data_IF_990248082325
#
_entry.id   IF_990248082325
#
_cell.length_a   1.000
_cell.length_b   1.000
_cell.length_c   1.000
_cell.angle_alpha   90.00
_cell.angle_beta   90.00
_cell.angle_gamma   90.00
#
_symmetry.space_group_name_H-M   'P 1'
#
loop_
_entity.id
_entity.type
_entity.pdbx_description
1 polymer ?
#
# COMPACT_ATOMS: atom_id res chain seq x y z
N UNK A 1 -11.63 23.40 -26.03
CA UNK A 1 -10.22 22.20 -26.53
C UNK A 1 -10.80 20.79 -26.33
N UNK A 2 -10.14 19.89 -26.96
CA UNK A 2 -9.94 18.65 -26.60
C UNK A 2 -10.08 17.78 -25.28
N UNK A 3 -10.04 18.43 -24.27
CA UNK A 3 -10.51 17.91 -23.09
C UNK A 3 -11.85 17.50 -22.97
N UNK A 4 -12.85 19.02 -23.95
CA UNK A 4 -14.38 18.74 -23.16
C UNK A 4 -15.07 17.16 -24.82
N UNK A 5 -14.04 16.78 -25.83
CA UNK A 5 -14.29 16.07 -26.64
C UNK A 5 -14.68 14.65 -26.33
N UNK A 6 -13.47 14.24 -25.09
CA UNK A 6 -13.34 12.69 -24.23
C UNK A 6 -14.62 12.41 -23.69
N UNK A 7 -15.15 11.01 -24.23
CA UNK A 7 -16.28 10.27 -24.02
C UNK A 7 -15.81 9.00 -23.12
N UNK A 8 -17.05 8.50 -22.52
CA UNK A 8 -16.38 7.56 -21.21
C UNK A 8 -15.68 6.03 -22.07
N UNK A 9 -16.58 5.72 -23.38
CA UNK A 9 -16.04 4.83 -24.64
C UNK A 9 -14.69 4.88 -24.82
N UNK A 10 -14.29 6.17 -24.90
CA UNK A 10 -12.89 6.08 -25.56
C UNK A 10 -11.63 5.37 -24.78
N UNK A 11 -10.67 5.30 -25.61
CA UNK A 11 -9.44 4.43 -25.17
C UNK A 11 -9.01 5.63 -24.46
N UNK A 12 -8.11 5.22 -22.94
CA UNK A 12 -7.43 6.09 -22.17
C UNK A 12 -5.77 5.40 -22.04
N UNK A 13 -6.05 4.13 -22.49
CA UNK A 13 -4.49 3.77 -22.10
C UNK A 13 -4.48 2.21 -22.43
N UNK A 14 -3.53 2.02 -23.00
CA UNK A 14 -2.90 0.72 -23.47
C UNK A 14 -2.32 0.06 -22.52
N UNK A 15 -2.24 -0.97 -22.18
CA UNK A 15 -1.16 -1.36 -20.99
C UNK A 15 -0.85 -3.05 -21.65
N UNK A 16 0.41 -3.07 -21.68
CA UNK A 16 0.84 -4.14 -22.22
C UNK A 16 0.73 -5.47 -21.22
N UNK A 17 0.89 -6.86 -21.29
CA UNK A 17 1.14 -7.69 -20.52
C UNK A 17 1.79 -9.02 -21.22
N UNK A 18 2.86 -9.77 -20.20
CA UNK A 18 3.29 -10.80 -21.37
C UNK A 18 2.48 -12.03 -21.51
N UNK A 19 1.59 -11.85 -22.53
CA UNK A 19 0.95 -13.10 -22.86
C UNK A 19 1.47 -14.15 -22.95
N UNK A 20 0.25 -15.08 -22.73
CA UNK A 20 0.79 -16.77 -22.50
C UNK A 20 1.63 -17.21 -23.73
N UNK A 21 1.74 -16.81 -25.01
CA UNK A 21 2.19 -17.33 -26.09
C UNK A 21 3.41 -16.59 -26.24
N UNK A 22 4.13 -16.38 -25.28
CA UNK A 22 5.26 -15.21 -25.47
C UNK A 22 5.40 -13.90 -26.39
N UNK A 23 3.76 -13.23 -27.30
CA UNK A 23 4.18 -11.88 -27.91
C UNK A 23 3.22 -11.32 -26.74
N UNK A 24 4.15 -10.07 -26.57
CA UNK A 24 3.18 -8.71 -25.54
C UNK A 24 2.06 -8.61 -25.92
N UNK A 25 0.77 -8.44 -25.41
CA UNK A 25 -0.69 -8.18 -25.54
C UNK A 25 -1.05 -6.61 -25.12
N UNK A 26 -1.62 -5.88 -25.62
CA UNK A 26 -1.97 -4.63 -25.84
C UNK A 26 -3.48 -4.43 -25.08
N UNK A 27 -3.63 -4.46 -23.88
CA UNK A 27 -4.97 -4.42 -22.96
C UNK A 27 -5.41 -2.62 -23.37
N UNK A 28 -6.78 -2.33 -23.65
CA UNK A 28 -6.98 -1.27 -24.46
C UNK A 28 -7.86 -1.18 -22.92
N UNK A 29 -8.04 0.11 -22.35
CA UNK A 29 -8.54 0.52 -21.25
C UNK A 29 -9.10 1.98 -21.30
N UNK A 30 -10.66 1.89 -21.51
CA UNK A 30 -10.88 2.87 -21.65
C UNK A 30 -11.29 4.14 -20.36
N UNK A 31 -11.58 5.41 -20.51
CA UNK A 31 -11.98 6.53 -19.23
C UNK A 31 -13.13 5.91 -18.73
N UNK A 32 -14.26 5.07 -18.81
CA UNK A 32 -15.10 4.50 -18.38
C UNK A 32 -14.90 3.71 -17.28
N UNK A 33 -14.11 2.65 -17.35
CA UNK A 33 -13.35 2.00 -16.43
C UNK A 33 -12.42 2.76 -15.56
N UNK A 34 -11.90 3.45 -15.49
CA UNK A 34 -10.93 4.47 -14.66
C UNK A 34 -12.01 5.23 -14.02
N UNK A 35 -12.85 6.07 -14.03
CA UNK A 35 -13.53 6.65 -13.72
C UNK A 35 -14.77 6.27 -12.83
N UNK A 36 -15.66 5.00 -13.10
CA UNK A 36 -16.68 3.76 -12.28
C UNK A 36 -15.18 3.04 -10.98
N UNK A 37 -14.04 3.01 -11.35
CA UNK A 37 -13.54 2.67 -10.45
C UNK A 37 -13.27 3.06 -8.92
N UNK A 38 -13.04 4.25 -9.53
CA UNK A 38 -12.42 5.74 -8.74
C UNK A 38 -13.91 6.14 -7.89
N UNK A 39 -14.65 6.41 -8.58
CA UNK A 39 -16.14 6.17 -8.17
C UNK A 39 -16.49 5.45 -6.38
N UNK A 40 -16.36 3.84 -6.75
CA UNK A 40 -16.99 3.07 -5.61
C UNK A 40 -15.59 2.93 -5.05
N UNK A 41 -14.03 3.37 -5.64
CA UNK A 41 -13.49 3.24 -4.25
C UNK A 41 -13.65 4.37 -3.19
N UNK A 42 -14.02 5.38 -3.64
CA UNK A 42 -13.77 6.49 -3.01
C UNK A 42 -15.45 6.70 -2.00
N UNK A 43 -16.41 5.97 -2.38
CA UNK A 43 -17.45 5.47 -1.49
C UNK A 43 -17.05 4.47 -0.38
N UNK A 44 -16.55 3.29 -0.89
CA UNK A 44 -15.93 2.15 -0.06
C UNK A 44 -15.10 2.55 0.97
N UNK A 45 -13.97 3.40 0.87
CA UNK A 45 -12.92 3.82 1.37
C UNK A 45 -12.83 5.30 1.52
N UNK A 46 -13.86 5.44 2.02
CA UNK A 46 -13.81 7.59 2.38
C UNK A 46 -13.13 7.86 3.29
N UNK A 47 -12.50 6.97 4.35
CA UNK A 47 -11.30 7.40 5.22
C UNK A 47 -10.22 7.23 4.71
N UNK A 48 -9.63 6.37 3.37
CA UNK A 48 -8.54 6.51 2.77
C UNK A 48 -8.62 7.70 1.32
N UNK A 49 -9.61 7.45 1.05
CA UNK A 49 -9.75 8.80 -0.29
C UNK A 49 -10.47 10.15 -0.18
N UNK A 50 -9.89 10.86 1.16
CA UNK A 50 -11.03 12.03 1.60
C UNK A 50 -9.79 13.10 0.75
N UNK A 51 -10.20 14.76 0.67
CA UNK A 51 -9.46 15.64 0.79
C UNK A 51 -8.52 15.85 1.90
N UNK A 52 -7.49 16.61 1.55
CA UNK A 52 -6.42 16.46 2.55
C UNK A 52 -5.46 15.38 3.01
N UNK A 53 -5.99 13.94 2.51
CA UNK A 53 -5.19 12.74 2.81
C UNK A 53 -3.78 12.79 1.15
N UNK A 54 -2.98 11.92 1.61
CA UNK A 54 -1.66 11.92 0.78
C UNK A 54 -1.31 10.42 0.49
N UNK A 55 -0.46 10.16 -0.40
CA UNK A 55 -0.10 8.67 -1.07
C UNK A 55 1.51 9.16 -1.75
N UNK A 56 2.46 7.96 -1.28
CA UNK A 56 3.87 8.00 -2.26
C UNK A 56 2.92 6.46 -3.34
N UNK A 57 3.20 7.11 -4.38
CA UNK A 57 3.16 6.04 -5.49
C UNK A 57 4.23 6.21 -5.84
N UNK A 58 5.18 4.87 -5.75
CA UNK A 58 6.26 4.21 -5.95
C UNK A 58 6.23 3.20 -6.97
N UNK A 59 4.70 2.78 -7.54
CA UNK A 59 4.58 1.61 -7.96
C UNK A 59 5.09 2.01 -9.88
N UNK A 60 5.06 1.40 -10.67
CA UNK A 60 5.50 1.67 -11.78
C UNK A 60 4.20 1.64 -13.05
N UNK A 61 4.20 2.99 -13.25
CA UNK A 61 2.86 3.83 -13.99
C UNK A 61 2.50 2.45 -15.71
N UNK A 62 3.09 2.00 -15.70
CA UNK A 62 3.38 0.87 -16.57
C UNK A 62 2.42 -0.36 -16.14
N UNK A 63 2.13 -0.69 -14.74
CA UNK A 63 0.88 -1.20 -14.40
C UNK A 63 -0.31 -0.76 -14.10
N UNK A 64 -1.23 -1.32 -14.31
CA UNK A 64 -3.16 -1.14 -14.12
C UNK A 64 -3.23 -0.50 -12.51
N UNK A 65 -2.49 -1.33 -11.64
CA UNK A 65 -2.96 -0.74 -10.38
C UNK A 65 -2.10 0.71 -9.88
N UNK A 66 -0.97 0.57 -10.39
CA UNK A 66 0.04 2.25 -10.72
C UNK A 66 -1.18 3.11 -10.90
N UNK A 67 -1.30 2.86 -11.92
CA UNK A 67 -2.10 4.16 -13.09
C UNK A 67 -3.06 4.51 -12.08
N UNK A 68 -4.15 3.29 -11.97
CA UNK A 68 -5.42 3.00 -10.96
C UNK A 68 -5.48 4.24 -10.02
N UNK A 69 -4.27 3.88 -9.18
CA UNK A 69 -3.77 4.70 -7.98
C UNK A 69 -3.67 6.22 -8.39
N UNK A 70 -3.06 6.61 -9.06
CA UNK A 70 -2.93 8.17 -9.74
C UNK A 70 -3.87 8.73 -10.28
N UNK A 71 -5.24 7.85 -11.06
CA UNK A 71 -6.38 8.19 -11.30
C UNK A 71 -7.46 8.31 -10.38
N UNK A 72 -7.33 7.60 -8.79
CA UNK A 72 -8.05 7.37 -7.99
C UNK A 72 -7.47 8.53 -7.40
N UNK A 73 -6.55 9.05 -6.78
CA UNK A 73 -5.83 10.46 -6.33
C UNK A 73 -6.47 11.94 -7.43
N UNK A 74 -6.20 11.65 -7.98
CA UNK A 74 -6.62 12.84 -8.40
C UNK A 74 -8.19 13.55 -8.75
N UNK A 75 -9.46 12.02 -8.85
CA UNK A 75 -10.59 11.77 -8.52
C UNK A 75 -11.25 12.53 -7.11
N UNK A 76 -10.40 11.75 -5.63
CA UNK A 76 -10.57 12.14 -4.63
C UNK A 76 -10.04 13.21 -4.09
N UNK A 77 -9.16 14.44 -4.68
CA UNK A 77 -8.00 15.23 -4.38
C UNK A 77 -6.96 14.83 -3.29
N UNK A 78 -6.94 13.86 -3.95
CA UNK A 78 -5.57 13.10 -3.05
C UNK A 78 -3.87 14.00 -3.28
N UNK A 79 -3.66 13.99 -2.66
CA UNK A 79 -1.97 14.59 -2.55
C UNK A 79 -1.23 13.53 -3.10
N UNK A 80 -0.82 13.69 -4.08
CA UNK A 80 0.71 12.48 -4.57
C UNK A 80 2.12 12.54 -4.67
N UNK A 81 2.55 12.12 -4.16
CA UNK A 81 4.32 11.51 -4.10
C UNK A 81 4.60 10.72 -5.09
N UNK A 82 5.77 11.19 -6.18
CA UNK A 82 6.37 10.10 -7.12
C UNK A 82 7.45 9.75 -6.08
N UNK A 83 7.67 8.34 -5.91
CA UNK A 83 8.97 8.24 -6.03
C UNK A 83 9.32 6.77 -6.96
N UNK A 84 10.34 7.11 -8.03
CA UNK A 84 10.67 5.88 -9.25
C UNK A 84 11.35 5.38 -8.65
N UNK A 85 12.33 5.47 -7.37
CA UNK A 85 13.40 4.68 -7.23
C UNK A 85 12.94 3.65 -5.25
N UNK A 86 12.68 2.15 -5.91
CA UNK A 86 12.20 1.05 -4.94
C UNK A 86 13.24 1.42 -3.94
N UNK A 87 14.53 1.54 -3.71
CA UNK A 87 15.50 2.01 -2.54
C UNK A 87 15.05 2.78 -1.59
N UNK A 88 14.69 4.00 -2.29
CA UNK A 88 14.36 5.38 -1.73
C UNK A 88 13.42 5.68 -1.26
N UNK A 89 12.34 4.46 -0.85
CA UNK A 89 10.55 4.52 -0.56
C UNK A 89 10.47 4.87 0.54
N UNK A 90 11.33 3.99 1.77
CA UNK A 90 11.60 4.46 3.37
C UNK A 90 11.89 5.59 3.45
N UNK A 91 13.19 6.57 3.00
CA UNK A 91 13.68 7.46 3.37
C UNK A 91 12.36 8.63 2.87
N UNK A 92 11.94 8.55 1.74
CA UNK A 92 10.60 9.68 1.03
C UNK A 92 9.38 9.22 2.21
N UNK A 93 9.06 7.98 2.68
CA UNK A 93 7.70 8.06 3.49
C UNK A 93 8.13 8.55 4.34
N UNK A 94 9.33 8.26 4.95
CA UNK A 94 9.52 9.56 6.35
C UNK A 94 9.39 11.02 6.29
N UNK A 95 10.17 11.30 4.48
CA UNK A 95 10.11 12.85 5.24
C UNK A 95 8.68 13.52 4.10
N UNK A 96 7.59 12.65 3.51
CA UNK A 96 6.33 12.92 2.76
C UNK A 96 5.46 13.07 3.88
N UNK A 97 5.62 11.75 4.72
CA UNK A 97 4.31 11.63 5.50
C UNK A 97 3.26 11.65 5.12
N UNK A 98 2.70 10.29 4.19
CA UNK A 98 1.80 9.80 3.56
C UNK A 98 0.29 9.50 4.67
N UNK A 99 -0.47 9.84 4.10
CA UNK A 99 -1.57 9.45 5.25
C UNK A 99 -2.38 7.82 4.99
N UNK A 100 -2.04 7.07 3.65
CA UNK A 100 -1.65 5.97 3.69
C UNK A 100 -1.04 5.95 2.11
N UNK A 101 -0.60 4.36 2.37
CA UNK A 101 0.07 3.84 1.06
C UNK A 101 -0.70 2.74 0.50
N UNK A 102 -0.90 2.35 -0.44
CA UNK A 102 -0.60 1.59 -1.63
C UNK A 102 -0.09 0.54 -2.35
N UNK A 103 0.47 -0.64 -1.78
CA UNK A 103 1.51 -1.52 -2.14
C UNK A 103 1.15 -2.90 -1.97
N UNK A 104 2.26 -3.53 -3.13
CA UNK A 104 1.98 -4.95 -3.12
C UNK A 104 2.46 -5.78 -1.98
N UNK A 105 1.91 -6.88 -1.96
CA UNK A 105 2.87 -7.82 -0.67
C UNK A 105 4.14 -7.99 -0.60
N UNK A 106 5.08 -7.81 -2.08
CA UNK A 106 6.50 -7.65 -1.82
C UNK A 106 6.78 -6.83 -1.26
N UNK A 107 6.26 -6.02 -1.28
CA UNK A 107 6.86 -4.52 -0.37
C UNK A 107 6.62 -4.92 1.04
N UNK A 108 5.65 -5.47 1.66
CA UNK A 108 5.70 -5.43 2.85
C UNK A 108 6.67 -6.35 3.14
N UNK A 109 6.70 -7.63 2.64
CA UNK A 109 7.89 -8.50 2.97
C UNK A 109 9.47 -8.37 2.94
N UNK A 110 9.68 -7.06 2.03
CA UNK A 110 11.00 -6.19 1.79
C UNK A 110 11.33 -5.57 3.26
N UNK A 111 10.34 -4.79 3.76
CA UNK A 111 9.97 -3.80 5.05
C UNK A 111 10.64 -5.30 5.97
N UNK A 112 9.80 -6.25 6.36
CA UNK A 112 10.09 -7.21 7.58
C UNK A 112 11.44 -7.70 7.21
N UNK A 113 11.57 -8.15 6.19
CA UNK A 113 12.96 -8.70 6.38
C UNK A 113 14.53 -7.41 6.44
N UNK A 114 14.11 -6.62 5.95
CA UNK A 114 15.31 -5.27 6.71
C UNK A 114 15.14 -5.06 7.77
N UNK A 115 13.64 -5.24 8.38
CA UNK A 115 14.04 -4.65 10.07
C UNK A 115 14.26 -5.87 10.68
N UNK A 116 14.32 -7.29 10.52
CA UNK A 116 14.74 -8.24 11.20
C UNK A 116 16.16 -8.57 10.61
N UNK A 117 16.77 -7.86 9.79
CA UNK A 117 17.93 -7.88 9.59
C UNK A 117 18.84 -6.86 10.28
N UNK A 118 18.05 -5.87 10.22
CA UNK A 118 18.53 -4.52 11.44
C UNK A 118 18.88 -4.84 13.01
N UNK A 119 17.23 -6.13 13.81
CA UNK A 119 17.21 -6.22 14.83
C UNK A 119 18.20 -7.45 14.88
N UNK A 120 18.81 -8.25 14.28
CA UNK A 120 19.45 -9.67 13.95
C UNK A 120 21.34 -9.02 14.51
N UNK A 121 21.07 -7.77 13.70
CA UNK A 121 22.40 -7.08 13.90
C UNK A 121 22.97 -6.27 15.21
N UNK A 122 21.57 -5.97 15.37
CA UNK A 122 21.57 -5.54 17.02
C UNK A 122 21.46 -6.67 18.30
N UNK A 123 21.23 -7.49 17.50
CA UNK A 123 21.27 -8.49 18.43
C UNK A 123 20.11 -9.47 19.64
N UNK A 124 18.77 -8.22 18.55
CA UNK A 124 17.78 -8.16 18.71
C UNK A 124 16.57 -9.26 18.47
N UNK A 125 17.73 -9.98 17.04
CA UNK A 125 16.51 -10.52 16.57
C UNK A 125 15.20 -11.91 17.00
N UNK A 126 15.72 -12.74 18.19
CA UNK A 126 14.93 -13.36 18.81
C UNK A 126 13.76 -12.46 19.18
N UNK A 127 13.80 -11.43 19.73
CA UNK A 127 12.96 -10.35 20.46
C UNK A 127 11.76 -10.07 19.34
N UNK A 128 12.64 -9.75 18.42
CA UNK A 128 11.95 -9.20 16.63
C UNK A 128 10.76 -10.25 16.55
N UNK A 129 11.06 -11.56 16.23
CA UNK A 129 11.06 -12.90 15.47
C UNK A 129 9.45 -13.00 16.87
N UNK A 130 9.74 -13.44 18.32
CA UNK A 130 8.69 -13.18 19.01
C UNK A 130 7.82 -11.88 19.20
N UNK A 131 7.98 -10.95 18.84
CA UNK A 131 7.12 -10.21 18.79
C UNK A 131 6.10 -10.09 17.74
N UNK A 132 6.60 -10.59 16.49
CA UNK A 132 6.10 -10.78 14.93
C UNK A 132 4.95 -11.89 14.96
N UNK A 133 5.57 -13.13 15.77
CA UNK A 133 4.36 -14.10 16.10
C UNK A 133 3.47 -13.55 16.89
N UNK A 134 3.80 -12.95 17.92
CA UNK A 134 2.41 -12.25 18.28
C UNK A 134 1.72 -11.38 18.21
N UNK A 135 1.89 -10.49 17.00
CA UNK A 135 1.11 -9.71 16.15
C UNK A 135 0.44 -10.02 15.47
N UNK A 136 1.07 -11.31 14.89
CA UNK A 136 0.30 -12.40 14.24
C UNK A 136 -1.07 -12.85 14.60
N UNK A 137 -0.64 -13.73 15.31
CA UNK A 137 -1.71 -14.36 16.43
C UNK A 137 -2.71 -13.62 17.31
N UNK A 138 -2.38 -12.14 17.67
CA UNK A 138 -3.16 -10.79 17.80
C UNK A 138 -4.23 -10.74 16.58
N UNK A 139 -3.57 -10.24 15.82
CA UNK A 139 -4.30 -9.76 14.34
C UNK A 139 -5.30 -11.12 14.02
N UNK A 140 -4.94 -12.65 14.01
CA UNK A 140 -5.86 -13.54 13.32
C UNK A 140 -6.80 -13.76 14.41
N UNK A 141 -6.76 -13.33 16.26
CA UNK A 141 -7.52 -13.72 17.36
C UNK A 141 -8.47 -12.34 16.85
N UNK A 142 -8.46 -11.57 16.31
CA UNK A 142 -8.99 -10.45 16.33
C UNK A 142 -10.63 -10.49 15.01
N UNK A 143 -10.23 -11.44 14.02
CA UNK A 143 -11.22 -12.24 13.30
C UNK A 143 -11.93 -13.27 13.77
N UNK A 144 -11.33 -13.89 14.92
CA UNK A 144 -12.56 -14.82 15.82
C UNK A 144 -13.85 -14.44 16.65
N UNK A 145 -15.20 -14.27 16.25
CA UNK A 145 -16.41 -14.59 17.46
C UNK A 145 -15.47 -14.05 19.19
N UNK A 146 -15.32 -14.57 19.58
CA UNK A 146 -14.47 -14.84 20.74
C UNK A 146 -12.77 -12.98 21.17
N UNK A 147 -12.74 -12.80 19.94
CA UNK A 147 -11.25 -12.11 19.84
C UNK A 147 -10.08 -12.68 20.68
N UNK A 148 -9.35 -12.02 20.89
CA UNK A 148 -7.70 -12.19 21.27
C UNK A 148 -8.36 -11.64 22.81
N UNK A 149 -7.68 -13.63 23.46
CA UNK A 149 -7.66 -13.41 24.83
C UNK A 149 -6.86 -12.13 25.41
N UNK A 150 -6.81 -12.62 26.50
CA UNK A 150 -6.29 -11.27 28.53
C UNK A 150 -4.75 -11.49 27.88
N UNK A 151 -4.44 -12.52 27.88
CA UNK A 151 -2.94 -13.15 27.70
C UNK A 151 -2.15 -12.69 26.34
N UNK A 152 -3.15 -12.72 25.08
CA UNK A 152 -2.80 -11.97 24.05
C UNK A 152 -2.71 -10.44 23.51
N UNK A 153 -3.81 -9.97 24.51
CA UNK A 153 -3.85 -8.20 25.01
C UNK A 153 -2.70 -7.72 25.82
N UNK A 154 -2.26 -8.52 26.53
CA UNK A 154 -1.00 -8.20 27.30
C UNK A 154 0.50 -8.33 26.48
N UNK A 155 0.60 -9.44 25.72
CA UNK A 155 1.42 -9.79 25.26
C UNK A 155 1.93 -8.98 24.28
N UNK A 156 0.80 -8.48 23.10
CA UNK A 156 0.69 -7.36 22.48
C UNK A 156 0.95 -5.86 23.11
N UNK A 157 0.36 -5.37 23.78
CA UNK A 157 0.67 -4.45 24.68
C UNK A 157 2.46 -4.26 25.12
N UNK A 158 2.97 -5.35 25.67
CA UNK A 158 4.39 -5.19 25.57
C UNK A 158 5.23 -5.15 24.72
N UNK A 159 4.72 -5.87 23.42
CA UNK A 159 5.77 -5.48 22.02
C UNK A 159 5.63 -4.33 21.75
N UNK A 160 4.31 -3.46 21.59
CA UNK A 160 3.94 -2.42 21.38
C UNK A 160 5.17 -1.78 21.68
N UNK A 161 5.49 -1.50 23.24
CA UNK A 161 6.33 -0.56 23.36
C UNK A 161 7.99 -1.02 23.29
N UNK A 162 8.02 -2.47 23.12
CA UNK A 162 9.62 -2.93 22.77
C UNK A 162 9.82 -2.72 21.75
N UNK A 163 9.09 -2.85 20.73
CA UNK A 163 9.36 -3.14 19.05
C UNK A 163 8.42 -2.97 18.22
N UNK A 164 7.05 -2.14 18.75
CA UNK A 164 6.19 -1.80 17.49
C UNK A 164 6.05 -0.65 17.28
N UNK A 165 6.33 0.11 18.41
CA UNK A 165 6.65 1.96 17.96
C UNK A 165 7.62 2.14 17.46
N UNK A 166 8.67 1.92 18.03
CA UNK A 166 9.98 1.66 17.24
C UNK A 166 10.36 1.78 15.78
N UNK A 167 9.31 0.65 15.07
CA UNK A 167 9.04 0.25 13.68
C UNK A 167 8.04 1.43 13.57
N UNK A 168 6.75 1.52 13.86
CA UNK A 168 6.12 2.64 13.25
C UNK A 168 6.95 4.27 12.94
N UNK A 169 7.73 4.23 13.92
CA UNK A 169 8.35 5.84 13.92
C UNK A 169 9.62 5.55 12.77
N UNK A 170 9.92 4.82 12.65
CA UNK A 170 11.05 4.09 11.55
C UNK A 170 10.52 4.32 10.23
N UNK A 171 9.19 4.43 9.86
CA UNK A 171 8.29 3.92 8.91
C UNK A 171 7.70 5.41 8.23
#
# INVERSE_FOLDING_TARGET
GKRKSAKLGDLATIIYTSGTTGQPKGCELTHRGFVELSKNATLELPQVVAEGSSTLLFLPLAHVFARFIEVLCVHGGVKVGHQPDSKNVGPAMVSFHPTFLLAVPRVFEKVYNSAEQKAEAAGKGKIFRTAAYAAIAYSRALDTPEGPSLAQKLRHKLFDVLVYKKLRAAM
#
